data_IF_174163409068
#
_entry.id   IF_174163409068
#
_cell.length_a   1.000
_cell.length_b   1.000
_cell.length_c   1.000
_cell.angle_alpha   90.00
_cell.angle_beta   90.00
_cell.angle_gamma   90.00
#
_symmetry.space_group_name_H-M   'P 1'
#
loop_
_entity.id
_entity.type
_entity.pdbx_description
1 polymer ?
#
# COMPACT_ATOMS: atom_id res chain seq x y z
N UNK A 1 -12.82 2.50 6.72
CA UNK A 1 -13.32 1.69 5.60
C UNK A 1 -12.16 1.54 4.82
N UNK A 2 -11.78 -0.41 4.72
CA UNK A 2 -10.46 -0.77 4.12
C UNK A 2 -11.08 -1.00 2.54
N UNK A 3 -10.61 -0.62 1.90
CA UNK A 3 -10.33 -0.33 0.48
C UNK A 3 -9.19 -2.02 0.36
N UNK A 4 -9.40 -2.89 -0.53
CA UNK A 4 -8.47 -3.59 -0.81
C UNK A 4 -8.65 -5.06 -1.94
N UNK A 5 -7.70 -5.41 -2.90
CA UNK A 5 -8.28 -5.93 -4.32
C UNK A 5 -7.22 -7.70 -4.71
N UNK A 6 -8.13 -8.46 -4.45
CA UNK A 6 -7.10 -9.76 -4.83
C UNK A 6 -6.71 -10.49 -3.89
N UNK A 7 -6.69 -11.76 -3.42
CA UNK A 7 -7.29 -13.35 -4.01
C UNK A 7 -7.78 -13.24 -2.63
N UNK A 8 -9.37 -14.06 -2.40
CA UNK A 8 -10.22 -14.89 -1.53
C UNK A 8 -11.30 -14.25 -1.04
N UNK A 9 -12.01 -14.11 -1.82
CA UNK A 9 -13.25 -13.33 -1.41
C UNK A 9 -14.58 -13.91 -0.13
N UNK A 10 -13.71 -14.84 0.49
CA UNK A 10 -14.64 -16.23 1.29
C UNK A 10 -13.97 -15.80 2.95
N UNK A 11 -12.49 -15.99 3.03
CA UNK A 11 -11.69 -16.27 3.75
C UNK A 11 -11.79 -14.99 4.86
N UNK A 12 -11.83 -13.51 3.83
CA UNK A 12 -11.41 -12.42 4.64
C UNK A 12 -12.82 -11.87 5.33
N UNK A 13 -14.07 -12.08 4.86
CA UNK A 13 -15.28 -11.19 5.84
C UNK A 13 -15.33 -11.93 6.77
N UNK A 14 -14.58 -13.11 7.48
CA UNK A 14 -14.81 -13.71 8.92
C UNK A 14 -13.73 -13.03 9.74
N UNK A 15 -12.44 -12.55 8.81
CA UNK A 15 -11.24 -12.09 9.72
C UNK A 15 -11.57 -10.78 10.28
N UNK A 16 -12.75 -9.65 9.75
CA UNK A 16 -12.89 -8.53 9.99
C UNK A 16 -13.11 -8.00 10.63
N UNK A 17 -13.18 -7.40 12.43
CA UNK A 17 -13.44 -6.83 13.11
C UNK A 17 -14.87 -6.43 12.60
N UNK A 18 -16.17 -6.18 13.50
CA UNK A 18 -17.74 -6.43 13.34
C UNK A 18 -17.69 -4.69 12.73
N UNK A 19 -16.91 -3.95 13.30
CA UNK A 19 -17.11 -2.17 13.37
C UNK A 19 -16.78 -2.02 11.75
N UNK A 20 -15.93 -2.80 11.08
CA UNK A 20 -15.17 -1.77 10.02
C UNK A 20 -15.88 -2.54 8.35
N UNK A 21 -16.28 -1.13 7.75
CA UNK A 21 -16.53 -1.45 6.45
C UNK A 21 -16.00 -1.99 5.41
N UNK A 22 -15.97 -3.69 4.62
CA UNK A 22 -14.68 -3.34 3.43
C UNK A 22 -15.44 -3.15 2.34
N UNK A 23 -14.37 -2.45 1.48
CA UNK A 23 -15.33 -2.53 0.02
C UNK A 23 -14.19 -2.82 -1.20
N UNK A 24 -14.65 -3.61 -2.10
CA UNK A 24 -13.62 -3.81 -2.70
C UNK A 24 -13.36 -3.56 -4.45
N UNK A 25 -12.48 -2.64 -4.94
CA UNK A 25 -13.58 -1.60 -6.09
C UNK A 25 -11.49 -1.72 -7.02
N UNK A 26 -11.65 -2.08 -8.34
CA UNK A 26 -10.53 -1.70 -9.08
C UNK A 26 -9.86 -0.09 -8.66
N UNK A 27 -8.62 -0.42 -9.17
CA UNK A 27 -7.51 0.83 -9.00
C UNK A 27 -8.13 2.05 -9.56
N UNK A 28 -8.55 2.13 -10.67
CA UNK A 28 -9.11 2.94 -11.36
C UNK A 28 -10.82 3.85 -10.66
N UNK A 29 -11.53 2.91 -10.19
CA UNK A 29 -12.80 3.32 -9.30
C UNK A 29 -12.21 3.75 -7.70
N UNK A 30 -11.08 3.12 -7.20
CA UNK A 30 -10.74 3.54 -6.28
C UNK A 30 -10.24 4.91 -6.33
N UNK A 31 -9.38 5.26 -7.19
CA UNK A 31 -9.28 6.57 -7.21
C UNK A 31 -10.12 7.86 -7.58
N UNK A 32 -10.55 7.48 -8.30
CA UNK A 32 -11.78 8.00 -8.52
C UNK A 32 -13.07 8.13 -7.43
N UNK A 33 -13.34 7.39 -6.54
CA UNK A 33 -13.87 7.28 -5.48
C UNK A 33 -13.18 7.97 -4.36
N UNK A 34 -11.89 8.25 -4.00
CA UNK A 34 -11.22 9.01 -3.32
C UNK A 34 -10.93 10.49 -3.65
N UNK A 35 -10.92 10.64 -5.17
CA UNK A 35 -10.74 11.41 -5.79
C UNK A 35 -12.44 12.38 -5.85
N UNK A 36 -13.44 12.21 -5.96
CA UNK A 36 -14.80 12.75 -5.52
C UNK A 36 -15.35 13.01 -4.03
N UNK A 37 -14.38 12.67 -2.99
CA UNK A 37 -14.45 13.14 -1.78
C UNK A 37 -15.49 12.13 -1.29
N UNK A 38 -16.46 11.35 -1.85
CA UNK A 38 -17.13 10.20 -1.36
C UNK A 38 -16.96 9.86 0.22
N UNK A 39 -15.39 9.71 -0.46
CA UNK A 39 -14.92 8.50 1.10
C UNK A 39 -13.95 9.72 2.28
N UNK A 40 -14.05 11.11 2.21
CA UNK A 40 -13.58 12.05 2.92
C UNK A 40 -14.39 11.76 5.03
N UNK A 41 -15.12 11.06 4.54
CA UNK A 41 -16.19 11.38 6.28
C UNK A 41 -15.74 9.73 6.58
N UNK A 42 -14.64 9.02 6.69
CA UNK A 42 -13.98 7.79 6.53
C UNK A 42 -12.71 7.52 6.57
N UNK A 43 -12.21 6.92 7.84
CA UNK A 43 -10.62 7.24 7.73
C UNK A 43 -10.35 5.44 7.21
N UNK A 44 -9.96 5.71 6.17
CA UNK A 44 -9.64 4.64 4.97
C UNK A 44 -8.60 3.86 5.57
N UNK A 45 -8.14 3.01 4.92
CA UNK A 45 -7.39 1.39 4.70
C UNK A 45 -7.17 0.92 3.72
N UNK A 46 -6.61 1.69 2.82
CA UNK A 46 -5.88 0.85 1.98
C UNK A 46 -5.05 -0.07 1.59
N UNK A 47 -5.39 -1.22 0.69
CA UNK A 47 -4.64 -2.41 1.08
C UNK A 47 -4.50 -2.61 -0.28
N UNK A 48 -2.99 -2.77 -1.17
CA UNK A 48 -2.82 -3.18 -2.72
C UNK A 48 -2.22 -4.28 -2.77
N UNK A 49 -2.10 -4.82 -3.67
CA UNK A 49 -1.34 -6.52 -3.94
C UNK A 49 0.30 -5.96 -4.21
N UNK A 50 0.11 -5.10 -5.16
CA UNK A 50 1.35 -4.78 -5.67
C UNK A 50 1.93 -3.18 -5.57
N UNK A 51 3.53 -3.43 -5.71
CA UNK A 51 4.29 -1.94 -5.49
C UNK A 51 3.33 -1.04 -6.34
N UNK A 52 3.39 -1.60 -7.71
CA UNK A 52 2.91 -0.68 -9.00
C UNK A 52 1.55 -0.01 -8.95
N UNK A 53 0.50 -0.58 -7.82
CA UNK A 53 -0.99 -0.14 -7.79
C UNK A 53 -0.63 1.18 -6.94
N UNK A 54 0.60 0.50 -5.46
CA UNK A 54 0.27 1.81 -4.55
C UNK A 54 0.70 3.14 -5.28
N UNK A 55 1.96 2.89 -6.53
CA UNK A 55 2.47 4.04 -6.63
C UNK A 55 1.62 4.65 -7.72
N UNK A 56 0.83 3.96 -8.50
CA UNK A 56 -0.80 4.78 -8.93
C UNK A 56 -1.22 5.43 -7.98
N UNK A 57 -1.47 4.82 -6.69
CA UNK A 57 -2.69 5.29 -6.47
C UNK A 57 -2.17 6.44 -5.22
N UNK A 58 -0.74 6.56 -5.08
CA UNK A 58 -0.61 7.41 -4.33
C UNK A 58 0.50 8.54 -5.83
N UNK A 59 0.56 8.41 -6.45
CA UNK A 59 0.43 9.96 -6.99
C UNK A 59 -0.62 10.41 -8.18
N UNK A 60 -1.67 9.72 -7.94
CA UNK A 60 -2.91 10.20 -8.31
C UNK A 60 -3.55 11.16 -6.98
N UNK A 61 -3.40 10.57 -5.89
CA UNK A 61 -4.44 10.79 -4.86
C UNK A 61 -3.15 11.76 -3.74
N UNK A 62 -3.58 13.04 -4.30
CA UNK A 62 -2.51 14.03 -2.97
C UNK A 62 -2.43 14.12 -1.20
N UNK A 63 -3.96 13.27 -1.52
CA UNK A 63 -4.68 12.97 0.31
C UNK A 63 -3.18 11.81 1.04
N UNK A 64 -2.54 11.13 -0.21
CA UNK A 64 -1.63 9.83 0.92
C UNK A 64 -0.52 10.21 1.26
N UNK A 65 -0.24 10.22 2.40
CA UNK A 65 0.81 10.83 3.48
C UNK A 65 1.70 9.72 3.72
N UNK A 66 1.80 8.49 3.83
CA UNK A 66 2.39 7.36 3.83
C UNK A 66 1.92 6.10 3.20
N UNK A 67 2.98 5.15 3.32
CA UNK A 67 2.81 4.28 2.96
C UNK A 67 3.77 3.33 3.95
N UNK A 68 3.21 1.53 4.03
CA UNK A 68 3.88 0.80 4.80
C UNK A 68 3.91 -0.50 3.48
N UNK A 69 4.94 -1.18 3.43
CA UNK A 69 5.29 -2.14 2.95
C UNK A 69 5.54 -3.01 4.26
N UNK A 70 5.00 -4.45 4.03
CA UNK A 70 4.32 -5.07 5.25
C UNK A 70 5.19 -6.17 4.73
N UNK A 71 5.20 -6.93 3.55
CA UNK A 71 6.13 -8.22 3.04
C UNK A 71 6.55 -7.97 1.85
N UNK A 72 7.27 -8.30 1.14
CA UNK A 72 7.06 -8.11 -0.76
C UNK A 72 8.17 -9.55 -0.49
N UNK A 73 7.46 -10.77 -1.36
CA UNK A 73 8.51 -12.07 -1.74
C UNK A 73 9.13 -11.77 -2.44
N UNK A 74 10.49 -12.24 -2.25
CA UNK A 74 11.90 -12.74 -3.45
C UNK A 74 11.12 -13.11 -4.71
N UNK A 75 11.16 -12.89 -5.89
CA UNK A 75 11.07 -13.13 -7.64
C UNK A 75 12.01 -12.83 -8.17
N UNK A 76 12.15 -13.38 -9.34
CA UNK A 76 13.40 -13.37 -10.11
C UNK A 76 13.73 -11.81 -10.37
N UNK A 77 15.31 -11.63 -10.46
CA UNK A 77 15.66 -10.36 -10.50
C UNK A 77 15.07 -8.90 -9.66
N UNK A 78 14.89 -9.79 -8.44
CA UNK A 78 14.72 -8.03 -6.95
C UNK A 78 15.62 -9.00 -6.16
N UNK A 79 15.72 -7.49 -6.03
CA UNK A 79 16.58 -7.18 -5.08
C UNK A 79 16.28 -7.01 -3.54
N UNK A 80 17.33 -8.03 -2.37
CA UNK A 80 17.07 -7.78 -1.64
C UNK A 80 17.13 -6.49 -0.57
N UNK A 81 15.96 -5.69 0.34
CA UNK A 81 16.19 -4.17 0.90
C UNK A 81 16.07 -4.42 2.19
N UNK A 82 15.10 -5.70 2.26
CA UNK A 82 15.29 -5.77 4.30
C UNK A 82 14.56 -7.63 4.16
N UNK A 83 15.04 -7.90 5.28
CA UNK A 83 14.25 -9.41 5.74
C UNK A 83 13.31 -9.60 4.81
N UNK A 84 11.66 -8.63 5.50
CA UNK A 84 10.52 -9.09 4.28
C UNK A 84 10.48 -8.65 3.35
N UNK A 85 11.84 -7.67 2.25
CA UNK A 85 11.21 -6.90 1.30
C UNK A 85 11.74 -6.71 0.18
N UNK A 86 11.85 -7.35 -0.71
CA UNK A 86 12.41 -7.45 -2.04
C UNK A 86 11.37 -7.05 -3.36
N UNK A 87 12.33 -6.07 -3.73
CA UNK A 87 12.20 -5.49 -4.84
C UNK A 87 12.75 -5.53 -6.32
N UNK A 88 11.74 -5.38 -7.30
CA UNK A 88 12.47 -4.98 -8.53
C UNK A 88 13.40 -3.52 -8.25
N UNK A 89 14.32 -3.51 -9.30
CA UNK A 89 14.72 -1.97 -9.92
C UNK A 89 13.38 -1.12 -10.45
N UNK A 90 12.44 -1.59 -11.21
CA UNK A 90 11.04 -0.84 -11.50
C UNK A 90 10.69 0.02 -10.40
N UNK A 91 10.46 -1.31 -9.36
CA UNK A 91 9.56 -1.00 -7.65
C UNK A 91 10.56 0.17 -6.87
N UNK A 92 11.50 0.33 -7.15
CA UNK A 92 12.56 1.06 -6.34
C UNK A 92 12.90 2.39 -6.61
N UNK A 93 12.56 2.23 -7.86
CA UNK A 93 12.45 4.00 -9.10
C UNK A 93 10.68 4.29 -8.59
N UNK A 94 10.14 3.66 -8.44
CA UNK A 94 8.78 3.82 -8.29
C UNK A 94 8.20 4.46 -6.83
N UNK A 95 9.02 3.81 -5.41
CA UNK A 95 9.18 4.33 -4.45
C UNK A 95 9.88 5.22 -4.36
N UNK A 96 10.77 5.54 -4.44
CA UNK A 96 11.82 7.10 -4.46
C UNK A 96 10.82 7.97 -5.71
N UNK A 97 10.34 7.61 -6.47
CA UNK A 97 9.46 8.70 -7.27
C UNK A 97 8.66 10.00 -5.79
N UNK A 98 7.90 8.58 -5.32
CA UNK A 98 7.06 9.21 -4.02
C UNK A 98 7.92 9.24 -2.81
N UNK A 99 8.57 9.21 -2.04
CA UNK A 99 9.12 9.81 -1.92
C UNK A 99 10.26 11.20 -1.79
N UNK A 100 10.15 11.15 -3.22
CA UNK A 100 10.21 12.90 -3.79
C UNK A 100 9.61 13.88 -3.73
N UNK A 101 7.97 13.33 -3.60
CA UNK A 101 6.88 13.56 -3.87
C UNK A 101 6.72 14.01 -2.22
N UNK A 102 7.35 13.38 -1.29
CA UNK A 102 7.27 13.57 0.13
C UNK A 102 6.35 12.67 0.53
N UNK A 103 5.96 11.25 0.19
CA UNK A 103 5.37 10.59 0.60
C UNK A 103 6.42 9.30 1.82
N UNK A 104 6.19 9.05 2.98
CA UNK A 104 6.80 8.24 3.73
C UNK A 104 6.36 6.98 3.79
N UNK A 105 7.67 6.55 3.14
CA UNK A 105 7.24 4.62 2.44
C UNK A 105 7.96 4.32 4.16
N UNK A 106 7.42 3.62 4.89
CA UNK A 106 7.99 2.82 5.77
C UNK A 106 8.07 1.04 5.29
N UNK A 107 8.94 0.42 6.20
CA UNK A 107 8.83 -1.28 5.89
C UNK A 107 8.83 -1.79 7.67
N UNK A 108 7.48 -2.22 7.52
CA UNK A 108 7.24 -2.90 9.00
C UNK A 108 6.13 -3.88 8.48
N UNK A 109 6.27 -5.00 8.97
CA UNK A 109 5.09 -6.30 9.01
C UNK A 109 4.50 -6.45 9.83
N UNK A 110 4.55 -6.06 11.40
CA UNK A 110 3.60 -5.96 12.38
C UNK A 110 3.85 -4.86 13.17
N UNK A 111 2.61 -4.44 13.57
CA UNK A 111 2.77 -3.09 14.68
C UNK A 111 4.12 -2.91 15.74
N UNK A 112 4.75 -4.57 15.99
CA UNK A 112 5.25 -4.78 17.74
C UNK A 112 6.56 -4.48 16.26
N UNK A 113 7.02 -4.35 15.69
CA UNK A 113 8.68 -4.27 14.64
C UNK A 113 8.92 -2.93 14.39
N UNK A 114 10.04 -2.30 14.74
CA UNK A 114 10.86 -1.29 14.24
C UNK A 114 10.21 -1.10 13.23
N UNK A 115 10.00 0.50 13.07
CA UNK A 115 9.93 1.06 11.73
C UNK A 115 10.99 1.82 11.03
N UNK A 116 11.15 1.02 9.58
CA UNK A 116 12.24 1.21 8.90
C UNK A 116 11.95 1.71 7.65
N UNK A 117 12.46 3.40 7.26
CA UNK A 117 12.55 4.19 6.54
C UNK A 117 13.33 3.78 5.24
N UNK A 118 12.32 3.49 4.17
CA UNK A 118 12.72 2.67 2.87
C UNK A 118 13.68 3.87 2.27
N UNK A 119 13.64 5.51 2.49
CA UNK A 119 14.90 6.19 1.93
C UNK A 119 16.30 5.66 2.52
N UNK A 120 16.39 5.00 3.76
CA UNK A 120 17.62 4.54 4.29
C UNK A 120 18.23 3.64 3.92
N UNK A 121 17.13 2.53 3.40
CA UNK A 121 17.47 0.93 3.00
C UNK A 121 17.81 0.88 1.66
N UNK A 122 17.85 2.03 0.33
CA UNK A 122 18.28 1.96 -0.80
C UNK A 122 19.44 3.32 -0.80
#
# INVERSE_FOLDING_TARGET
>A
MSLKMSCGKTTIKLAKPPSVKLVIKNINDAIESIKSGVTDKYHLFIVVESVNDAWRIASDVEGIKSINLGGIKAKEGSKNISKAINLLPEEIEQLQQLVGKGVEVEIRQVPNDRKQLFAQCV
#
